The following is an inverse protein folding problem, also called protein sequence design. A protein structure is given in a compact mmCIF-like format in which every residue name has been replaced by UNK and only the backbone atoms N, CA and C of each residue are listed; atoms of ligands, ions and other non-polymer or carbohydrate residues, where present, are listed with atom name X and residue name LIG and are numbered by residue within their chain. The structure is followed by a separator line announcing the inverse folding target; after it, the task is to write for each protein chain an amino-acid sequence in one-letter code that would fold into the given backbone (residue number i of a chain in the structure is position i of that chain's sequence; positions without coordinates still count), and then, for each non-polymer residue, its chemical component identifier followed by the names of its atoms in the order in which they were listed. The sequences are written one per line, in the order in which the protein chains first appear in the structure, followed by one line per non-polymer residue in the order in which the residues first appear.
data_IF_031775128753
#
_entry.id   IF_031775128753
#
_cell.length_a   1.000
_cell.length_b   1.000
_cell.length_c   1.000
_cell.angle_alpha   90.00
_cell.angle_beta   90.00
_cell.angle_gamma   90.00
#
_symmetry.space_group_name_H-M   'P 1'
#
loop_
_entity.id
_entity.type
_entity.pdbx_description
1 polymer ?
#
# COMPACT_ATOMS: atom_id res chain seq x y z
N UNK A 1 -13.38 -9.74 47.16
CA UNK A 1 -12.79 -9.64 47.54
C UNK A 1 -11.77 -11.13 47.26
N UNK A 2 -11.00 -10.51 46.05
CA UNK A 2 -10.21 -11.34 45.05
C UNK A 2 -9.51 -12.27 46.09
N UNK A 3 -9.31 -13.66 45.92
CA UNK A 3 -8.12 -14.34 46.41
C UNK A 3 -7.20 -14.91 45.68
N UNK A 4 -5.79 -14.72 46.63
CA UNK A 4 -4.43 -14.66 46.26
C UNK A 4 -4.20 -16.05 46.05
N UNK A 5 -4.06 -16.58 44.69
CA UNK A 5 -3.50 -17.73 44.03
C UNK A 5 -2.13 -18.01 44.15
N UNK A 6 -1.21 -18.83 45.27
CA UNK A 6 0.08 -18.28 45.38
C UNK A 6 0.61 -19.37 44.47
N UNK A 7 0.22 -20.48 43.42
CA UNK A 7 0.90 -21.19 42.65
C UNK A 7 1.00 -20.61 41.48
N UNK A 8 0.76 -19.58 40.79
CA UNK A 8 0.64 -18.80 39.77
C UNK A 8 1.94 -17.89 39.87
N UNK A 9 1.86 -17.55 41.10
CA UNK A 9 3.58 -16.53 41.27
C UNK A 9 4.41 -17.43 41.25
N UNK A 10 4.63 -18.55 41.81
CA UNK A 10 5.57 -19.66 41.56
C UNK A 10 6.30 -19.87 40.36
N UNK A 11 5.00 -20.23 39.62
CA UNK A 11 5.15 -20.96 38.09
C UNK A 11 6.05 -19.61 37.41
N UNK A 12 5.26 -18.41 37.62
CA UNK A 12 6.00 -17.31 36.94
C UNK A 12 7.55 -16.74 37.10
N UNK A 13 7.67 -17.31 38.25
CA UNK A 13 9.55 -16.94 39.11
C UNK A 13 10.09 -18.18 38.18
N UNK A 14 9.78 -19.29 38.58
CA UNK A 14 10.57 -20.42 37.33
C UNK A 14 10.96 -20.14 36.15
N UNK A 15 9.74 -19.73 35.98
CA UNK A 15 9.84 -19.24 33.85
C UNK A 15 11.35 -17.96 33.61
N UNK A 16 11.06 -17.30 35.05
CA UNK A 16 11.29 -16.02 34.57
C UNK A 16 12.91 -16.42 34.87
N UNK A 17 13.61 -17.29 35.62
CA UNK A 17 15.30 -17.89 35.78
C UNK A 17 15.71 -19.00 34.61
N UNK A 18 14.57 -19.86 33.85
CA UNK A 18 14.96 -20.14 33.07
C UNK A 18 15.28 -19.51 31.88
N UNK A 19 14.98 -18.44 32.03
CA UNK A 19 14.91 -17.74 30.82
C UNK A 19 16.20 -16.98 30.54
N UNK A 20 16.72 -16.43 31.79
CA UNK A 20 17.98 -16.01 32.34
C UNK A 20 19.21 -17.62 32.25
N UNK A 21 18.87 -18.17 32.53
CA UNK A 21 19.76 -19.61 32.33
C UNK A 21 20.35 -19.73 31.08
N UNK A 22 19.32 -19.32 30.12
CA UNK A 22 19.72 -19.85 28.39
C UNK A 22 20.34 -18.74 27.51
N UNK A 23 20.34 -17.79 28.27
CA UNK A 23 20.92 -15.94 27.96
C UNK A 23 22.57 -16.76 28.09
N UNK A 24 23.06 -17.22 29.38
CA UNK A 24 24.57 -17.22 29.65
C UNK A 24 25.15 -18.47 28.66
N UNK A 25 24.43 -19.35 27.95
CA UNK A 25 25.61 -20.28 27.19
C UNK A 25 25.85 -20.03 25.73
N UNK A 26 25.50 -18.92 25.30
CA UNK A 26 25.40 -18.83 23.87
C UNK A 26 26.75 -17.79 23.57
N UNK A 27 27.33 -17.31 24.65
CA UNK A 27 28.63 -16.87 24.41
C UNK A 27 30.04 -17.44 24.44
N UNK A 28 30.48 -18.82 23.93
CA UNK A 28 31.40 -19.58 23.49
C UNK A 28 31.34 -19.81 22.35
N UNK A 29 32.71 -20.21 21.67
CA UNK A 29 33.30 -20.95 20.25
C UNK A 29 33.18 -20.09 19.08
N UNK A 30 33.59 -19.63 18.43
CA UNK A 30 35.20 -19.80 17.81
C UNK A 30 35.95 -18.75 16.92
N UNK A 31 37.25 -18.59 16.99
CA UNK A 31 38.11 -17.67 16.07
C UNK A 31 38.92 -17.95 15.25
N UNK A 32 39.27 -17.05 14.26
CA UNK A 32 40.81 -16.94 13.96
C UNK A 32 40.81 -15.57 13.35
N UNK A 33 42.37 -15.30 13.66
CA UNK A 33 43.06 -13.89 13.15
C UNK A 33 43.64 -14.50 11.97
N UNK A 34 44.72 -13.30 10.92
CA UNK A 34 45.43 -12.70 12.08
C UNK A 34 45.91 -11.09 10.71
N UNK A 35 46.02 -10.55 11.14
CA UNK A 35 47.52 -9.47 10.52
C UNK A 35 47.92 -8.80 9.04
N UNK A 36 47.93 -7.64 8.77
CA UNK A 36 49.74 -7.18 8.60
C UNK A 36 50.05 -5.49 8.79
N UNK A 37 50.57 -5.79 9.66
CA UNK A 37 51.33 -4.19 10.06
C UNK A 37 51.99 -3.49 8.95
N UNK A 38 52.11 -1.79 9.12
CA UNK A 38 52.78 -1.56 9.44
C UNK A 38 53.04 0.17 8.79
N UNK A 39 53.79 0.90 10.07
CA UNK A 39 54.16 2.18 10.10
C UNK A 39 53.64 3.09 10.04
N UNK A 40 53.76 3.81 11.67
CA UNK A 40 53.51 5.09 12.03
C UNK A 40 54.19 6.65 12.00
N UNK A 41 54.71 7.91 12.00
CA UNK A 41 54.57 8.53 12.22
C UNK A 41 53.81 9.91 12.06
N UNK A 42 52.78 10.60 13.20
CA UNK A 42 53.33 11.71 13.61
C UNK A 42 52.96 12.76 13.16
N UNK A 43 52.45 14.21 13.57
CA UNK A 43 51.93 14.52 15.43
C UNK A 43 50.64 15.29 14.83
N UNK A 44 50.02 15.69 15.71
CA UNK A 44 49.90 16.94 16.71
C UNK A 44 48.61 16.50 17.64
N UNK A 45 48.90 16.93 19.03
CA UNK A 45 48.15 17.16 19.78
C UNK A 45 47.27 18.38 20.47
N UNK A 46 45.90 17.41 20.42
CA UNK A 46 44.81 18.00 20.74
C UNK A 46 43.86 17.12 21.80
N UNK A 47 44.11 17.60 23.13
CA UNK A 47 43.28 16.52 24.35
C UNK A 47 41.89 17.25 24.49
N UNK A 48 41.08 16.98 23.84
CA UNK A 48 39.82 17.12 25.35
C UNK A 48 38.72 16.43 24.46
N UNK A 49 38.10 15.50 25.31
CA UNK A 49 36.80 15.32 26.04
C UNK A 49 35.58 14.50 24.32
N UNK A 50 34.93 13.38 24.76
CA UNK A 50 34.19 12.62 24.69
C UNK A 50 33.23 12.85 24.11
N UNK A 51 33.28 12.04 23.12
CA UNK A 51 31.68 11.64 22.54
C UNK A 51 31.17 10.41 22.81
N UNK A 52 31.04 10.40 23.99
CA UNK A 52 30.27 8.86 24.72
C UNK A 52 28.60 9.45 24.34
N UNK A 53 28.00 9.60 23.01
CA UNK A 53 26.62 9.88 23.20
C UNK A 53 26.19 9.11 23.58
N UNK A 54 26.00 9.64 24.70
CA UNK A 54 24.62 8.99 25.90
C UNK A 54 23.69 8.52 24.87
N UNK A 55 23.55 7.09 24.89
CA UNK A 55 22.42 5.99 23.97
C UNK A 55 21.13 6.11 24.46
N UNK A 56 20.95 6.88 25.71
CA UNK A 56 19.74 7.08 26.20
C UNK A 56 19.31 9.13 25.57
N UNK A 57 20.09 9.68 25.36
CA UNK A 57 20.09 10.82 24.56
C UNK A 57 19.53 10.89 22.86
N UNK A 58 19.93 9.91 22.44
CA UNK A 58 20.01 9.67 20.77
C UNK A 58 18.68 8.38 20.66
N UNK A 59 18.16 7.42 21.87
CA UNK A 59 17.14 6.83 22.25
C UNK A 59 16.27 8.00 22.78
N UNK A 60 16.18 8.94 23.32
CA UNK A 60 15.22 9.80 23.32
C UNK A 60 14.81 11.12 22.30
N UNK A 61 16.09 10.86 21.19
CA UNK A 61 15.70 11.50 20.13
C UNK A 61 15.19 10.78 19.43
N UNK A 62 15.08 9.50 18.86
CA UNK A 62 14.36 8.97 18.72
C UNK A 62 12.68 8.45 18.45
N UNK A 63 12.42 8.44 19.76
CA UNK A 63 11.53 8.32 20.78
C UNK A 63 10.68 10.17 20.64
N UNK A 64 11.27 10.98 20.10
CA UNK A 64 10.48 12.16 20.11
C UNK A 64 9.94 12.54 18.65
N UNK A 65 8.73 12.39 19.15
CA UNK A 65 7.41 11.82 17.81
C UNK A 65 7.75 13.46 17.58
N UNK A 66 8.05 13.46 15.87
CA UNK A 66 7.69 14.94 15.07
C UNK A 66 6.20 14.75 15.06
N UNK A 67 6.03 15.91 15.86
CA UNK A 67 4.31 15.94 15.87
C UNK A 67 4.12 16.40 14.28
N UNK A 68 4.96 17.04 13.64
CA UNK A 68 4.83 17.30 12.55
C UNK A 68 4.22 16.51 11.44
N UNK A 69 2.84 16.58 11.28
CA UNK A 69 1.60 16.02 10.39
C UNK A 69 2.72 15.38 9.04
N UNK A 70 3.16 14.49 9.00
CA UNK A 70 3.58 14.43 7.41
C UNK A 70 2.79 14.58 6.46
N UNK A 71 3.20 15.52 5.50
CA UNK A 71 2.37 16.27 4.24
C UNK A 71 1.59 15.36 3.41
N UNK A 72 0.31 14.85 3.28
CA UNK A 72 -0.56 13.91 2.35
C UNK A 72 0.12 14.11 1.32
N UNK A 73 0.47 12.76 0.35
CA UNK A 73 0.91 12.66 -0.54
C UNK A 73 0.10 13.41 -2.01
N UNK A 74 -1.31 13.88 -1.46
CA UNK A 74 -1.85 14.89 -2.42
C UNK A 74 -1.66 15.97 -1.93
N UNK A 75 -1.09 16.87 -2.84
CA UNK A 75 -1.33 18.10 -2.88
C UNK A 75 -2.50 18.46 -3.37
N UNK A 76 -2.95 19.68 -2.57
CA UNK A 76 -4.82 19.87 -2.74
C UNK A 76 -4.16 20.82 -3.39
N UNK A 77 -4.77 21.78 -4.60
CA UNK A 77 -4.34 23.06 -4.95
C UNK A 77 -5.37 24.20 -4.57
N UNK A 78 -4.77 25.24 -4.16
CA UNK A 78 -5.83 26.19 -3.93
C UNK A 78 -6.88 26.61 -4.69
N UNK A 79 -8.25 26.61 -3.61
CA UNK A 79 -9.62 26.69 -4.05
C UNK A 79 -9.92 28.85 -4.19
N UNK A 80 -10.21 29.27 -5.09
CA UNK A 80 -10.60 30.89 -4.85
C UNK A 80 -12.56 30.94 -4.32
N UNK A 81 -12.81 29.08 -4.11
CA UNK A 81 -14.09 29.03 -3.37
C UNK A 81 -13.67 28.50 -2.03
N UNK A 82 -14.59 28.36 -1.45
CA UNK A 82 -15.05 27.78 -0.12
C UNK A 82 -15.65 26.47 -0.82
N UNK A 83 -14.78 25.14 -0.78
CA UNK A 83 -15.35 24.19 -1.25
C UNK A 83 -15.06 23.13 0.01
N UNK A 84 -16.13 22.25 0.20
CA UNK A 84 -16.41 20.98 1.47
C UNK A 84 -17.03 19.58 0.65
N UNK A 85 -16.74 19.12 0.70
CA UNK A 85 -17.05 17.35 0.40
C UNK A 85 -18.34 17.49 1.05
N UNK A 86 -19.73 16.95 0.33
CA UNK A 86 -20.88 16.96 0.74
C UNK A 86 -20.43 15.88 1.69
N UNK A 87 -20.64 15.59 2.42
CA UNK A 87 -20.73 14.73 3.98
C UNK A 87 -21.62 13.01 3.36
N UNK A 88 -23.12 13.91 2.81
CA UNK A 88 -24.40 12.90 2.65
C UNK A 88 -23.83 12.19 1.30
N UNK A 89 -23.03 12.71 0.33
CA UNK A 89 -22.61 11.65 -0.43
C UNK A 89 -21.36 10.89 -0.15
N UNK A 90 -20.46 10.87 0.59
CA UNK A 90 -19.16 10.18 0.79
C UNK A 90 -19.97 8.75 1.12
N UNK A 91 -20.95 8.20 1.58
CA UNK A 91 -21.30 6.77 1.51
C UNK A 91 -21.72 6.52 0.41
N UNK A 92 -22.18 7.18 -0.58
CA UNK A 92 -22.30 6.36 -1.83
C UNK A 92 -20.92 6.41 -2.67
N UNK A 93 -19.63 6.51 -1.87
CA UNK A 93 -18.45 6.15 -2.95
C UNK A 93 -18.23 4.66 -2.80
N UNK A 94 -17.92 3.87 -3.63
CA UNK A 94 -17.50 2.52 -3.49
C UNK A 94 -16.52 2.63 -2.48
N UNK A 95 -15.97 1.55 -1.77
CA UNK A 95 -15.12 1.50 -1.19
C UNK A 95 -14.40 0.00 -1.66
N UNK A 96 -12.98 0.42 -1.97
CA UNK A 96 -11.81 -0.60 -2.72
C UNK A 96 -10.89 -1.00 -1.62
N UNK A 97 -10.67 -2.24 -1.01
CA UNK A 97 -9.99 -2.78 -0.32
C UNK A 97 -8.45 -3.14 -0.70
N UNK A 98 -8.18 -2.85 -1.78
CA UNK A 98 -6.60 -4.04 -2.80
C UNK A 98 -6.70 -5.29 -2.64
N UNK A 99 -8.36 -6.08 -2.23
CA UNK A 99 -8.17 -7.12 -2.38
C UNK A 99 -8.12 -8.17 -3.94
N UNK A 100 -7.74 -9.77 -4.00
CA UNK A 100 -7.79 -9.77 -5.28
C UNK A 100 -9.31 -10.46 -5.58
N UNK A 101 -9.66 -9.68 -6.33
CA UNK A 101 -10.73 -10.01 -7.23
C UNK A 101 -11.46 -8.91 -7.30
N UNK A 102 -10.72 -7.48 -6.69
CA UNK A 102 -11.21 -5.99 -7.04
C UNK A 102 -10.85 -5.54 -8.30
N UNK A 103 -11.99 -5.05 -8.89
CA UNK A 103 -11.42 -4.72 -10.36
C UNK A 103 -11.39 -2.89 -10.31
N UNK A 104 -10.12 -2.24 -10.26
CA UNK A 104 -9.65 -0.76 -9.61
C UNK A 104 -10.38 -0.33 -11.24
N UNK A 105 -10.30 -0.25 -12.54
CA UNK A 105 -11.10 -0.18 -13.28
C UNK A 105 -12.01 0.14 -13.03
N UNK A 106 -13.19 -1.05 -12.95
CA UNK A 106 -15.03 -0.69 -12.24
C UNK A 106 -14.28 0.48 -11.17
N UNK A 107 -14.36 0.27 -10.05
CA UNK A 107 -14.14 1.13 -8.79
C UNK A 107 -13.91 2.68 -9.84
N UNK A 108 -12.87 3.14 -10.33
CA UNK A 108 -13.24 4.58 -10.80
C UNK A 108 -14.08 4.67 -11.81
N UNK A 109 -14.63 3.87 -12.29
CA UNK A 109 -16.01 4.12 -13.04
C UNK A 109 -17.11 4.88 -11.91
N UNK A 110 -17.66 3.79 -11.00
CA UNK A 110 -18.25 3.68 -10.06
C UNK A 110 -18.06 5.17 -9.17
N UNK A 111 -16.62 5.54 -8.89
CA UNK A 111 -16.02 6.38 -8.20
C UNK A 111 -16.37 7.89 -8.95
N UNK A 112 -16.48 8.11 -10.17
CA UNK A 112 -16.60 8.91 -11.00
C UNK A 112 -18.22 9.31 -11.18
N UNK A 113 -18.57 8.50 -10.91
CA UNK A 113 -20.52 8.89 -11.23
C UNK A 113 -20.77 9.63 -10.52
N UNK A 114 -20.43 9.32 -9.05
CA UNK A 114 -20.85 9.84 -7.73
C UNK A 114 -19.64 11.11 -7.36
N UNK A 115 -18.51 11.31 -7.73
CA UNK A 115 -18.19 12.72 -7.80
C UNK A 115 -18.83 13.96 -8.31
N UNK A 116 -19.28 13.10 -9.45
CA UNK A 116 -19.77 13.90 -10.98
C UNK A 116 -20.79 14.51 -10.02
N UNK A 117 -21.48 14.12 -8.98
CA UNK A 117 -22.70 14.78 -7.97
C UNK A 117 -22.44 15.66 -6.81
N UNK A 118 -21.36 15.25 -7.16
CA UNK A 118 -20.57 16.18 -5.60
C UNK A 118 -19.96 17.04 -5.83
N UNK A 119 -20.14 17.65 -7.37
CA UNK A 119 -19.45 19.10 -7.92
C UNK A 119 -20.03 19.83 -7.45
N UNK A 120 -19.36 21.62 -6.61
CA UNK A 120 -19.84 22.35 -6.74
C UNK A 120 -19.73 23.45 -8.38
N UNK A 121 -20.56 24.49 -7.93
CA UNK A 121 -19.93 25.53 -9.32
C UNK A 121 -18.70 26.05 -8.93
N UNK A 122 -17.94 26.64 -10.09
CA UNK A 122 -16.68 26.90 -9.62
C UNK A 122 -15.46 25.87 -9.51
N UNK A 123 -15.52 24.52 -9.15
CA UNK A 123 -14.47 23.63 -9.18
C UNK A 123 -14.19 22.37 -9.98
N UNK A 124 -13.28 22.01 -10.24
CA UNK A 124 -13.03 21.52 -11.39
C UNK A 124 -13.26 19.87 -10.99
N UNK A 125 -13.81 19.31 -11.76
CA UNK A 125 -13.71 17.51 -11.62
C UNK A 125 -12.75 17.08 -10.62
N UNK A 126 -11.46 17.28 -11.43
CA UNK A 126 -10.02 16.60 -10.87
C UNK A 126 -9.69 17.41 -9.26
N UNK A 127 -10.27 18.42 -8.91
CA UNK A 127 -10.34 18.77 -7.32
C UNK A 127 -11.19 18.00 -6.87
N UNK A 128 -12.25 17.72 -7.18
CA UNK A 128 -13.41 17.00 -6.17
C UNK A 128 -13.02 15.37 -6.09
N UNK A 129 -12.83 14.89 -7.17
CA UNK A 129 -11.85 13.37 -7.47
C UNK A 129 -10.73 13.12 -6.09
N UNK A 130 -9.82 14.16 -6.30
CA UNK A 130 -8.75 14.28 -5.35
C UNK A 130 -8.83 14.09 -3.99
N UNK A 131 -10.13 15.07 -3.53
CA UNK A 131 -10.19 15.28 -2.57
C UNK A 131 -11.53 14.22 -2.02
N UNK A 132 -12.05 13.71 -2.88
CA UNK A 132 -13.05 12.50 -2.76
C UNK A 132 -12.08 10.89 -2.57
N UNK A 133 -11.22 10.90 -3.02
CA UNK A 133 -10.53 9.44 -3.41
C UNK A 133 -10.05 8.75 -1.94
N UNK A 134 -9.37 9.49 -1.31
CA UNK A 134 -8.75 8.87 -0.01
C UNK A 134 -10.40 8.21 0.55
N UNK A 135 -11.12 8.89 0.87
CA UNK A 135 -12.72 8.23 0.96
C UNK A 135 -12.94 7.15 0.35
N UNK A 136 -13.03 6.71 -0.64
CA UNK A 136 -13.34 5.32 -1.43
C UNK A 136 -12.03 4.14 -1.15
N UNK A 137 -11.24 4.40 -0.57
CA UNK A 137 -10.21 3.08 0.05
C UNK A 137 -10.32 2.87 1.56
N UNK A 138 -10.03 1.97 1.40
CA UNK A 138 -10.16 1.14 2.87
C UNK A 138 -8.59 -0.11 2.73
N UNK A 139 -8.54 -0.12 3.99
CA UNK A 139 -7.35 -1.18 4.37
C UNK A 139 -6.28 -1.07 3.49
N UNK A 140 -5.75 -2.40 2.81
CA UNK A 140 -4.27 -2.20 1.73
C UNK A 140 -4.70 -1.04 1.17
N UNK A 141 -5.72 -0.93 0.39
CA UNK A 141 -5.84 0.62 -0.32
C UNK A 141 -5.38 1.85 0.15
N UNK A 142 -5.97 1.57 1.23
CA UNK A 142 -5.80 3.05 2.27
C UNK A 142 -4.55 2.88 2.72
N UNK A 143 -3.60 2.14 2.96
CA UNK A 143 -2.26 2.26 3.38
C UNK A 143 -1.55 1.85 2.58
N UNK A 144 -1.63 1.50 0.93
CA UNK A 144 -0.57 1.92 0.03
C UNK A 144 -0.73 3.77 -0.17
N UNK A 145 -1.87 4.13 -0.32
CA UNK A 145 -1.92 5.83 -0.59
C UNK A 145 -1.25 6.51 0.82
N UNK A 146 -1.41 6.14 1.87
CA UNK A 146 0.03 6.72 2.92
C UNK A 146 0.98 6.48 2.76
N UNK A 147 1.22 5.80 2.11
CA UNK A 147 3.26 4.99 1.82
C UNK A 147 3.53 5.95 0.51
N UNK A 148 2.73 6.75 0.44
CA UNK A 148 3.01 6.95 -1.40
C UNK A 148 3.95 8.78 -0.59
N UNK A 149 5.11 8.90 -1.26
CA UNK A 149 5.64 10.68 -0.38
C UNK A 149 4.93 11.73 -0.80
N UNK A 150 5.13 12.53 0.17
CA UNK A 150 4.47 13.98 0.28
C UNK A 150 4.72 14.86 -0.76
N UNK A 151 3.42 15.18 -1.41
CA UNK A 151 3.28 16.30 -2.38
C UNK A 151 3.38 15.06 -3.75
N UNK A 152 3.74 13.94 -3.67
CA UNK A 152 4.29 13.27 -5.07
C UNK A 152 2.65 13.26 -6.26
N UNK A 153 1.73 13.36 -5.58
CA UNK A 153 0.22 13.54 -6.36
C UNK A 153 -0.01 14.90 -6.32
N UNK A 154 0.22 15.24 -7.30
CA UNK A 154 -0.61 16.78 -7.96
C UNK A 154 -1.46 16.80 -8.91
N UNK A 155 -1.82 16.39 -9.39
CA UNK A 155 -2.85 16.00 -10.31
C UNK A 155 -3.99 14.40 -10.38
N UNK A 156 -5.26 14.53 -10.59
CA UNK A 156 -6.04 13.19 -10.83
C UNK A 156 -5.28 12.24 -11.73
N UNK A 157 -5.02 12.74 -13.22
CA UNK A 157 -4.26 11.69 -13.48
C UNK A 157 -3.40 10.56 -13.51
N UNK A 158 -2.34 11.55 -12.29
CA UNK A 158 -1.35 11.08 -12.04
C UNK A 158 -1.69 9.97 -10.83
N UNK A 159 -2.91 11.08 -10.01
CA UNK A 159 -3.21 9.29 -8.73
C UNK A 159 -3.40 8.03 -9.60
N UNK A 160 -4.21 8.47 -10.91
CA UNK A 160 -5.06 7.46 -11.33
C UNK A 160 -4.11 6.30 -11.85
N UNK A 161 -3.20 6.81 -12.43
CA UNK A 161 -1.72 6.59 -13.06
C UNK A 161 -1.39 5.66 -11.94
N UNK A 162 -0.60 5.90 -10.94
CA UNK A 162 -0.25 5.18 -10.09
C UNK A 162 -1.06 4.31 -9.04
N UNK A 163 -2.21 4.24 -9.10
CA UNK A 163 -3.33 3.59 -8.21
C UNK A 163 -3.82 2.67 -9.39
N UNK A 164 -3.40 2.67 -10.92
CA UNK A 164 -3.35 1.55 -11.67
C UNK A 164 -2.85 0.86 -11.59
N UNK A 165 -1.53 1.40 -11.69
CA UNK A 165 0.18 0.33 -12.14
C UNK A 165 0.47 -0.37 -10.42
N UNK A 166 -0.72 0.43 -9.31
CA UNK A 166 -0.08 -0.56 -8.13
C UNK A 166 -1.40 -1.41 -7.87
N UNK A 167 -2.48 -1.61 -8.61
CA UNK A 167 -3.71 -2.52 -8.50
C UNK A 167 -4.16 -3.01 -9.61
N UNK A 168 -3.35 -2.32 -11.00
CA UNK A 168 -3.32 -3.36 -12.48
C UNK A 168 -2.14 -3.87 -12.91
N UNK A 169 -1.44 -4.74 -12.88
CA UNK A 169 0.21 -4.40 -13.20
C UNK A 169 0.01 -4.99 -14.63
N UNK A 170 1.05 -5.37 -15.43
CA UNK A 170 1.08 -5.41 -16.95
C UNK A 170 1.07 -6.92 -17.07
N UNK A 171 1.54 -7.82 -15.60
CA UNK A 171 1.32 -9.35 -15.44
C UNK A 171 0.20 -9.34 -15.52
N UNK A 172 -0.91 -8.60 -14.41
CA UNK A 172 -2.15 -8.92 -15.18
C UNK A 172 -3.26 -8.96 -16.33
N UNK A 173 -2.51 -8.39 -16.86
CA UNK A 173 -2.50 -7.67 -18.58
C UNK A 173 -2.14 -8.92 -19.57
N UNK A 174 -1.15 -9.33 -19.55
CA UNK A 174 -0.94 -10.57 -20.17
C UNK A 174 -1.39 -12.22 -19.58
N UNK A 175 -1.68 -12.34 -18.37
CA UNK A 175 -2.93 -12.68 -17.66
C UNK A 175 -4.18 -12.80 -18.72
N UNK A 176 -4.83 -12.00 -18.30
CA UNK A 176 -6.41 -11.84 -19.20
C UNK A 176 -6.12 -11.97 -20.29
N UNK A 177 -5.17 -11.57 -21.17
CA UNK A 177 -4.84 -11.94 -22.83
C UNK A 177 -4.83 -12.93 -23.10
N UNK A 178 -4.30 -13.51 -22.29
CA UNK A 178 -4.00 -15.42 -22.06
C UNK A 178 -5.09 -16.13 -22.03
N UNK A 179 -6.40 -15.51 -21.32
CA UNK A 179 -7.89 -16.18 -20.67
C UNK A 179 -8.53 -16.02 -21.77
N UNK A 180 -8.39 -14.69 -22.33
CA UNK A 180 -9.19 -14.49 -23.33
C UNK A 180 -9.06 -15.34 -24.95
N UNK A 181 -7.94 -15.45 -25.13
CA UNK A 181 -7.39 -15.97 -26.01
C UNK A 181 -7.05 -18.14 -25.80
N UNK A 182 -7.28 -18.06 -25.01
CA UNK A 182 -7.85 -19.76 -24.44
C UNK A 182 -9.00 -20.12 -24.11
N UNK A 183 -9.93 -19.33 -23.97
CA UNK A 183 -11.35 -19.04 -23.20
C UNK A 183 -12.19 -20.07 -23.96
N UNK A 184 -12.58 -21.16 -23.76
CA UNK A 184 -13.65 -21.94 -24.20
C UNK A 184 -15.45 -21.91 -23.33
N UNK A 185 -16.34 -22.51 -24.48
CA UNK A 185 -17.41 -22.85 -24.16
C UNK A 185 -17.45 -24.11 -23.08
N UNK A 186 -18.39 -24.10 -22.05
CA UNK A 186 -18.30 -25.37 -21.27
C UNK A 186 -19.43 -26.40 -22.01
N UNK A 187 -19.75 -27.81 -21.18
CA UNK A 187 -19.85 -28.83 -22.48
C UNK A 187 -21.37 -28.26 -21.59
N UNK A 188 -21.87 -28.31 -20.92
CA UNK A 188 -23.42 -27.77 -20.22
C UNK A 188 -23.56 -25.96 -19.97
N UNK A 189 -22.57 -25.21 -20.81
CA UNK A 189 -23.27 -23.60 -20.75
C UNK A 189 -23.74 -23.31 -21.98
N UNK A 190 -24.34 -22.46 -22.27
CA UNK A 190 -25.03 -21.92 -23.28
C UNK A 190 -24.03 -20.66 -24.27
N UNK A 191 -24.32 -20.63 -25.58
CA UNK A 191 -23.47 -19.88 -26.30
C UNK A 191 -23.75 -17.96 -25.31
N UNK A 192 -24.89 -17.92 -25.20
CA UNK A 192 -25.23 -16.87 -24.48
C UNK A 192 -24.62 -16.64 -23.29
N UNK A 193 -24.32 -17.58 -22.58
CA UNK A 193 -23.83 -17.52 -21.33
C UNK A 193 -22.00 -17.09 -21.39
N UNK A 194 -21.62 -18.04 -22.07
CA UNK A 194 -20.19 -17.76 -22.92
C UNK A 194 -19.79 -16.40 -23.57
N UNK A 195 -20.54 -16.19 -23.72
CA UNK A 195 -20.50 -14.53 -24.59
C UNK A 195 -20.49 -13.68 -23.53
N UNK A 196 -21.29 -13.66 -22.56
CA UNK A 196 -21.47 -12.85 -21.22
C UNK A 196 -20.34 -13.19 -20.34
N UNK A 197 -19.16 -14.28 -19.78
CA UNK A 197 -18.45 -14.28 -19.62
C UNK A 197 -17.05 -13.74 -20.97
N UNK A 198 -17.14 -13.91 -21.65
CA UNK A 198 -15.68 -13.30 -22.48
C UNK A 198 -16.28 -11.66 -22.57
N UNK A 199 -17.27 -11.64 -22.99
CA UNK A 199 -17.18 -9.90 -22.42
C UNK A 199 -16.98 -9.24 -21.44
N UNK A 200 -17.25 -9.84 -20.31
CA UNK A 200 -16.52 -9.48 -18.84
C UNK A 200 -15.21 -9.62 -18.89
N UNK A 201 -14.60 -10.54 -19.50
CA UNK A 201 -13.26 -10.63 -19.24
C UNK A 201 -12.98 -9.47 -20.31
N UNK A 202 -13.28 -9.15 -21.57
CA UNK A 202 -12.71 -8.21 -22.22
C UNK A 202 -12.24 -6.77 -21.67
N UNK A 203 -13.82 -6.66 -21.09
CA UNK A 203 -14.41 -5.30 -20.22
C UNK A 203 -13.09 -5.16 -18.70
N UNK A 204 -12.65 -5.93 -18.20
CA UNK A 204 -12.17 -6.64 -17.08
C UNK A 204 -10.68 -5.59 -17.84
N UNK A 205 -10.06 -5.60 -19.00
CA UNK A 205 -8.85 -5.05 -19.17
C UNK A 205 -8.50 -3.69 -20.59
N UNK A 206 -9.18 -2.89 -20.35
CA UNK A 206 -9.37 -2.08 -21.58
C UNK A 206 -8.31 -1.87 -22.06
N UNK A 207 -7.19 -1.88 -21.95
CA UNK A 207 -5.92 -1.75 -22.30
C UNK A 207 -5.23 -3.40 -23.17
N UNK A 208 -6.16 -4.17 -23.26
CA UNK A 208 -5.73 -5.44 -23.87
C UNK A 208 -4.78 -5.46 -25.21
N UNK A 209 -5.47 -4.52 -25.87
CA UNK A 209 -3.99 -4.37 -26.93
C UNK A 209 -4.66 -5.88 -27.92
N UNK A 210 -5.78 -6.09 -27.80
CA UNK A 210 -6.31 -7.33 -28.97
C UNK A 210 -6.92 -6.80 -29.73
N UNK A 211 -6.31 -6.62 -31.36
CA UNK A 211 -7.38 -6.10 -32.43
C UNK A 211 -8.62 -7.25 -32.50
N UNK A 212 -9.46 -6.35 -32.89
CA UNK A 212 -11.46 -6.65 -32.82
C UNK A 212 -11.32 -7.76 -33.55
N UNK A 213 -10.94 -8.02 -34.32
CA UNK A 213 -10.99 -9.47 -35.47
C UNK A 213 -10.28 -10.72 -34.73
N UNK A 214 -9.07 -10.51 -33.58
CA UNK A 214 -8.60 -11.39 -32.81
C UNK A 214 -9.59 -11.58 -31.61
N UNK A 215 -11.22 -10.73 -31.22
CA UNK A 215 -11.51 -10.61 -30.47
C UNK A 215 -12.91 -11.93 -30.87
N UNK A 216 -13.43 -11.33 -32.18
CA UNK A 216 -14.19 -12.33 -33.20
C UNK A 216 -13.80 -13.72 -33.25
N UNK A 217 -12.70 -14.01 -33.85
CA UNK A 217 -11.76 -15.32 -33.72
C UNK A 217 -11.97 -16.03 -32.59
N UNK A 218 -11.03 -15.35 -31.39
CA UNK A 218 -11.55 -15.85 -29.77
C UNK A 218 -12.83 -16.52 -29.58
N UNK A 219 -13.35 -15.81 -30.12
CA UNK A 219 -15.18 -16.04 -29.71
C UNK A 219 -15.89 -17.34 -29.87
N UNK A 220 -15.45 -17.57 -31.22
CA UNK A 220 -15.91 -18.33 -31.91
C UNK A 220 -15.04 -19.82 -31.96
N UNK A 221 -14.02 -19.60 -31.42
CA UNK A 221 -13.23 -20.76 -31.22
C UNK A 221 -13.98 -21.62 -30.26
N UNK A 222 -14.43 -22.20 -30.98
CA UNK A 222 -14.65 -24.04 -29.83
C UNK A 222 -13.80 -24.82 -30.00
#
# INVERSE_FOLDING_TARGET
KLEFDPEIEKTARRLQKETNELKGEASTSFEFEAELALDVPTSSDSEEDVMAQNPERMIKEMISLDLNQQPLCIEYPTLDVDFELKSGLIHLLSTFSGLAGEDPHKHLKEFHVVCFGMRPQGVTEDQVKLRAFPFSLSEKAKDWLYSLPSGSIVSWNELKKQFLENYFPASRTITIRKEISGMRQFSDESFYEYWGRFKQLVQSCPHHQIPDHLLIQYSTND
#
